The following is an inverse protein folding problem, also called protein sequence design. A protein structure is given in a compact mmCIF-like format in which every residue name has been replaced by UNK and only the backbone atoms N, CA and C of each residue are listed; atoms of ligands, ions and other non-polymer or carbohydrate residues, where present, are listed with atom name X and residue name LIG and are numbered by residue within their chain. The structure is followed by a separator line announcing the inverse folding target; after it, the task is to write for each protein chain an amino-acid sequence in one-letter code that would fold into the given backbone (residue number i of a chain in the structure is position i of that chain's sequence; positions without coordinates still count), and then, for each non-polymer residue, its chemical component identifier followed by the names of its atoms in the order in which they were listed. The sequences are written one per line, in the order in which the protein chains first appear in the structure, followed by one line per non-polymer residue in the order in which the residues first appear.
data_IF_294817520438
#
_entry.id   IF_294817520438
#
_cell.length_a   1.000
_cell.length_b   1.000
_cell.length_c   1.000
_cell.angle_alpha   90.00
_cell.angle_beta   90.00
_cell.angle_gamma   90.00
#
_symmetry.space_group_name_H-M   'P 1'
#
loop_
_entity.id
_entity.type
_entity.pdbx_description
1 polymer ?
#
# COMPACT_ATOMS: atom_id res chain seq x y z
N UNK A 1 -8.41 11.16 20.48
CA UNK A 1 -9.79 10.97 19.40
C UNK A 1 -10.82 12.00 20.06
N UNK A 2 -11.40 12.97 19.11
CA UNK A 2 -12.01 14.43 19.46
C UNK A 2 -13.61 13.80 19.92
N UNK A 3 -14.35 14.66 20.68
CA UNK A 3 -15.54 13.86 21.36
C UNK A 3 -16.73 13.29 20.11
N UNK A 4 -16.61 14.33 18.71
CA UNK A 4 -17.02 14.08 17.75
C UNK A 4 -17.44 12.62 17.46
N UNK A 5 -16.52 12.57 16.91
CA UNK A 5 -15.53 11.40 16.62
C UNK A 5 -15.98 9.82 17.26
N UNK A 6 -15.61 10.53 18.97
CA UNK A 6 -16.11 9.31 19.47
C UNK A 6 -17.53 8.87 20.00
N UNK A 7 -18.10 9.99 19.89
CA UNK A 7 -19.52 9.78 19.89
C UNK A 7 -19.90 9.18 18.54
N UNK A 8 -20.07 9.16 17.50
CA UNK A 8 -20.33 8.82 15.91
C UNK A 8 -19.71 7.56 15.98
N UNK A 9 -18.60 7.05 16.46
CA UNK A 9 -17.98 5.36 16.67
C UNK A 9 -19.24 4.66 17.17
N UNK A 10 -19.47 5.30 18.32
CA UNK A 10 -19.96 4.67 19.36
C UNK A 10 -21.78 4.34 18.58
N UNK A 11 -21.78 5.16 17.90
CA UNK A 11 -23.22 5.94 17.16
C UNK A 11 -23.48 4.92 16.02
N UNK A 12 -22.24 4.33 15.64
CA UNK A 12 -22.14 3.74 14.30
C UNK A 12 -22.26 2.19 14.42
N UNK A 13 -21.54 1.93 15.76
CA UNK A 13 -21.28 0.02 16.53
C UNK A 13 -23.07 0.11 17.09
N UNK A 14 -23.74 0.70 16.90
CA UNK A 14 -25.19 1.06 18.07
C UNK A 14 -24.74 0.44 19.50
N UNK A 15 -23.81 1.38 20.04
CA UNK A 15 -22.86 0.96 21.29
C UNK A 15 -23.30 2.19 22.49
N UNK A 16 -23.88 2.99 22.26
CA UNK A 16 -24.63 4.14 22.71
C UNK A 16 -24.96 4.08 24.48
N UNK A 17 -24.95 2.79 24.55
CA UNK A 17 -25.64 2.15 25.63
C UNK A 17 -24.53 2.18 26.57
N UNK A 18 -23.04 2.23 26.15
CA UNK A 18 -21.33 2.10 26.74
C UNK A 18 -21.03 3.27 27.00
N UNK A 19 -22.46 4.31 27.15
CA UNK A 19 -21.74 5.92 27.10
C UNK A 19 -22.17 6.15 28.69
N UNK A 20 -21.44 5.92 29.94
CA UNK A 20 -22.11 6.80 30.91
C UNK A 20 -21.85 7.56 31.18
N UNK A 21 -23.48 8.56 32.18
CA UNK A 21 -22.72 9.87 32.23
C UNK A 21 -21.98 9.84 34.11
N UNK A 22 -21.24 10.34 34.25
CA UNK A 22 -20.90 10.42 35.86
C UNK A 22 -20.69 11.78 36.25
N UNK A 23 -21.21 12.25 36.80
CA UNK A 23 -21.39 13.82 37.09
C UNK A 23 -21.84 14.92 35.93
N UNK A 24 -20.48 15.77 35.68
CA UNK A 24 -20.44 16.78 34.76
C UNK A 24 -19.76 15.96 33.31
N UNK A 25 -19.23 14.73 33.36
CA UNK A 25 -18.43 14.20 32.62
C UNK A 25 -19.06 12.89 31.65
N UNK A 26 -19.20 12.67 30.31
CA UNK A 26 -19.19 11.42 30.12
C UNK A 26 -18.36 10.44 29.67
N UNK A 27 -18.23 9.39 30.19
CA UNK A 27 -17.28 7.95 29.82
C UNK A 27 -17.37 6.85 28.53
N UNK A 28 -16.87 6.88 27.78
CA UNK A 28 -16.34 6.41 26.75
C UNK A 28 -16.17 4.93 26.95
N UNK A 29 -17.19 4.12 27.37
CA UNK A 29 -15.96 2.70 27.52
C UNK A 29 -15.00 2.97 28.89
N UNK A 30 -13.88 2.43 28.81
CA UNK A 30 -12.34 2.89 29.27
C UNK A 30 -11.42 3.67 29.08
N UNK A 31 -11.59 4.18 27.68
CA UNK A 31 -10.69 4.82 26.63
C UNK A 31 -10.97 6.19 26.88
N UNK A 32 -12.14 6.93 26.66
CA UNK A 32 -12.28 8.20 26.74
C UNK A 32 -13.11 8.98 27.66
N UNK A 33 -12.55 10.40 28.33
CA UNK A 33 -13.76 10.55 29.62
C UNK A 33 -13.83 12.22 28.68
N UNK A 34 -14.86 12.59 28.40
CA UNK A 34 -15.38 13.83 28.01
C UNK A 34 -16.28 14.70 28.96
N UNK A 35 -16.03 16.19 29.44
CA UNK A 35 -16.83 17.02 29.80
C UNK A 35 -18.54 17.08 29.27
N UNK A 36 -19.16 16.93 29.71
CA UNK A 36 -20.89 17.00 28.77
C UNK A 36 -21.16 18.36 27.96
N UNK A 37 -20.31 19.49 28.77
CA UNK A 37 -20.71 20.72 28.41
C UNK A 37 -19.87 21.22 26.98
N UNK A 38 -18.94 19.76 26.61
CA UNK A 38 -17.46 20.63 25.43
C UNK A 38 -18.47 20.38 24.61
N UNK A 39 -18.00 22.03 23.65
CA UNK A 39 -18.21 21.92 22.47
C UNK A 39 -17.73 21.21 21.49
N UNK A 40 -18.30 20.57 20.62
CA UNK A 40 -17.84 19.60 19.68
C UNK A 40 -17.48 20.30 18.25
N UNK A 41 -16.51 20.02 17.16
CA UNK A 41 -16.23 20.24 16.18
C UNK A 41 -17.84 20.04 15.28
N UNK A 42 -19.24 20.07 15.51
CA UNK A 42 -20.16 19.96 14.36
C UNK A 42 -20.76 21.65 14.68
N UNK A 43 -20.56 22.33 13.83
CA UNK A 43 -21.39 23.87 13.94
C UNK A 43 -22.84 23.42 13.57
N UNK A 44 -23.35 24.38 14.16
CA UNK A 44 -25.31 24.64 13.92
C UNK A 44 -25.09 25.57 12.41
N UNK A 45 -26.19 25.34 11.97
CA UNK A 45 -26.19 26.54 11.01
C UNK A 45 -26.44 28.09 10.81
N UNK A 46 -26.77 28.06 12.10
CA UNK A 46 -26.98 29.70 13.04
C UNK A 46 -25.35 30.04 14.09
N UNK A 47 -24.27 29.42 12.96
CA UNK A 47 -23.01 29.72 14.09
C UNK A 47 -22.52 29.08 15.53
N UNK A 48 -23.35 28.52 15.90
CA UNK A 48 -22.65 28.11 17.31
C UNK A 48 -22.63 26.49 17.37
N UNK A 49 -21.73 26.24 18.01
CA UNK A 49 -21.07 24.71 18.07
C UNK A 49 -22.23 23.97 18.88
N UNK A 50 -22.54 22.85 18.56
CA UNK A 50 -23.09 21.80 19.31
C UNK A 50 -21.79 21.39 20.68
N UNK A 51 -22.81 21.36 22.11
CA UNK A 51 -22.14 20.39 23.24
C UNK A 51 -22.01 18.93 22.84
N UNK A 52 -21.30 18.60 23.45
CA UNK A 52 -21.40 17.00 23.45
C UNK A 52 -22.35 16.26 24.18
N UNK A 53 -22.79 16.73 25.08
CA UNK A 53 -24.55 16.43 25.51
C UNK A 53 -25.50 16.42 24.86
N UNK A 54 -25.25 17.98 24.13
CA UNK A 54 -26.63 18.66 23.16
C UNK A 54 -27.11 16.91 21.85
N UNK A 55 -25.53 16.58 21.22
CA UNK A 55 -25.51 15.79 20.51
C UNK A 55 -26.23 14.31 20.73
N UNK A 56 -25.71 14.02 22.14
CA UNK A 56 -25.96 12.57 22.72
C UNK A 56 -27.13 12.15 22.63
N UNK A 57 -27.75 13.46 23.34
CA UNK A 57 -29.57 13.68 23.73
C UNK A 57 -29.91 13.45 22.73
N UNK A 58 -29.50 14.59 21.01
CA UNK A 58 -30.22 14.35 19.92
C UNK A 58 -30.26 12.85 19.87
N UNK A 59 -29.14 12.21 19.70
CA UNK A 59 -29.01 10.89 19.15
C UNK A 59 -29.77 9.88 19.79
N UNK A 60 -29.70 9.90 20.98
CA UNK A 60 -30.85 9.05 21.71
C UNK A 60 -32.69 9.34 21.51
N UNK A 61 -32.68 10.26 21.22
CA UNK A 61 -33.96 10.97 20.88
C UNK A 61 -34.60 11.41 19.81
N UNK A 62 -34.00 10.75 18.56
CA UNK A 62 -34.32 11.30 17.41
C UNK A 62 -35.09 10.91 16.70
N UNK A 63 -35.63 9.73 17.23
CA UNK A 63 -36.95 9.27 17.03
C UNK A 63 -38.61 9.85 17.08
N UNK A 64 -38.08 11.20 18.08
CA UNK A 64 -39.78 11.57 19.01
C UNK A 64 -39.68 12.98 17.88
N UNK A 65 -40.47 13.24 17.37
CA UNK A 65 -41.03 14.50 16.76
C UNK A 65 -40.48 15.69 17.53
N UNK A 66 -40.11 16.56 16.12
CA UNK A 66 -39.24 17.57 16.87
C UNK A 66 -39.76 18.62 18.19
N UNK A 67 -41.30 18.90 17.93
CA UNK A 67 -41.95 19.58 19.32
C UNK A 67 -41.56 18.97 20.32
N UNK A 68 -41.99 17.88 20.55
CA UNK A 68 -41.56 17.08 21.82
C UNK A 68 -40.49 16.93 22.05
N UNK A 69 -39.50 16.91 21.41
CA UNK A 69 -37.79 16.96 21.19
C UNK A 69 -37.20 17.80 22.25
N UNK A 70 -37.86 19.10 21.42
CA UNK A 70 -38.11 20.49 22.07
C UNK A 70 -38.19 20.86 23.56
N UNK A 71 -39.35 20.24 23.85
CA UNK A 71 -40.01 20.63 25.53
C UNK A 71 -39.23 19.66 26.19
N UNK A 72 -39.04 18.08 25.79
CA UNK A 72 -38.37 17.57 26.81
C UNK A 72 -36.54 17.76 27.02
N UNK A 73 -36.06 18.47 25.96
CA UNK A 73 -34.43 18.99 26.07
C UNK A 73 -34.71 20.24 27.09
N UNK A 74 -35.47 21.21 27.18
CA UNK A 74 -35.85 22.16 27.83
C UNK A 74 -36.24 21.81 29.68
N UNK A 75 -36.88 20.79 29.85
CA UNK A 75 -36.94 20.17 30.77
C UNK A 75 -35.62 19.68 31.20
N UNK A 76 -34.80 19.32 30.71
CA UNK A 76 -33.54 18.51 31.19
C UNK A 76 -32.58 19.83 31.16
N UNK A 77 -32.54 21.06 30.73
CA UNK A 77 -31.84 22.43 30.87
C UNK A 77 -31.30 22.03 29.80
N UNK A 78 -31.01 20.85 28.78
CA UNK A 78 -30.04 20.87 27.38
C UNK A 78 -30.24 21.39 26.48
N UNK A 79 -29.32 22.19 25.68
CA UNK A 79 -29.81 22.87 24.54
C UNK A 79 -30.27 21.21 23.46
N UNK A 80 -30.94 22.42 22.15
CA UNK A 80 -31.54 21.29 21.41
C UNK A 80 -31.03 21.80 20.52
N UNK A 81 -30.87 20.53 19.61
CA UNK A 81 -30.51 20.21 18.02
C UNK A 81 -31.12 21.48 16.83
N UNK A 82 -31.12 21.80 16.52
CA UNK A 82 -31.91 22.95 15.43
C UNK A 82 -32.77 21.75 14.40
N UNK A 83 -34.47 22.75 13.88
CA UNK A 83 -34.53 21.58 12.97
C UNK A 83 -33.81 21.78 11.75
N UNK A 84 -33.12 22.31 11.41
CA UNK A 84 -32.50 22.07 10.02
C UNK A 84 -31.35 20.98 10.00
N UNK A 85 -30.63 20.98 11.22
CA UNK A 85 -29.90 20.25 11.46
C UNK A 85 -29.69 19.10 11.93
N UNK A 86 -30.79 18.39 12.33
CA UNK A 86 -31.34 17.24 12.67
C UNK A 86 -31.16 16.06 11.74
N UNK A 87 -31.28 15.79 10.11
CA UNK A 87 -31.60 15.17 9.17
C UNK A 87 -29.58 14.84 8.52
N UNK A 88 -29.28 15.92 8.56
CA UNK A 88 -27.18 16.33 7.81
C UNK A 88 -26.80 15.42 9.42
N UNK A 89 -27.03 16.08 10.65
CA UNK A 89 -26.07 15.64 12.07
C UNK A 89 -26.34 14.29 11.87
N UNK A 90 -27.49 13.29 11.75
CA UNK A 90 -27.72 12.04 12.02
C UNK A 90 -27.71 11.33 11.00
N UNK A 91 -27.09 11.59 10.04
CA UNK A 91 -26.79 11.04 8.67
C UNK A 91 -25.43 10.46 8.94
N UNK A 92 -24.63 11.78 9.62
CA UNK A 92 -23.34 12.51 9.83
C UNK A 92 -23.08 10.99 11.09
N UNK A 93 -23.95 11.02 12.05
CA UNK A 93 -23.44 10.56 12.94
C UNK A 93 -23.70 8.90 13.31
N UNK A 94 -24.87 8.93 12.24
CA UNK A 94 -24.93 7.03 11.67
C UNK A 94 -23.67 6.40 10.76
N UNK A 95 -23.33 7.41 10.19
CA UNK A 95 -22.09 7.02 9.15
C UNK A 95 -22.39 6.86 8.21
N UNK A 96 -23.81 7.55 7.15
CA UNK A 96 -24.34 7.44 6.07
C UNK A 96 -23.47 8.34 5.21
N UNK A 97 -22.73 9.75 5.93
CA UNK A 97 -21.86 10.48 5.38
C UNK A 97 -20.44 10.47 6.06
N UNK A 98 -19.49 10.42 5.46
CA UNK A 98 -18.14 10.71 6.22
C UNK A 98 -17.61 11.87 6.47
N UNK A 99 -18.41 12.51 5.28
CA UNK A 99 -17.79 14.31 5.76
C UNK A 99 -19.51 15.05 6.13
N UNK A 100 -19.52 16.47 6.29
CA UNK A 100 -20.54 17.81 6.25
C UNK A 100 -20.07 18.73 6.42
N UNK A 101 -20.12 19.72 5.76
CA UNK A 101 -19.70 21.18 5.80
C UNK A 101 -19.68 21.95 6.68
N UNK A 102 -20.39 21.60 7.45
CA UNK A 102 -20.64 22.03 9.38
C UNK A 102 -19.02 21.50 10.07
N UNK A 103 -18.62 20.49 9.58
CA UNK A 103 -17.10 19.88 10.19
C UNK A 103 -16.03 20.52 9.52
N UNK A 104 -15.77 20.82 7.95
CA UNK A 104 -14.69 20.79 7.07
C UNK A 104 -14.30 22.29 7.10
N UNK A 105 -15.49 23.06 7.98
CA UNK A 105 -14.85 24.59 8.38
C UNK A 105 -14.07 24.85 9.19
N UNK A 106 -13.86 23.55 10.46
CA UNK A 106 -12.61 23.55 11.73
C UNK A 106 -11.56 23.00 11.05
N UNK A 107 -11.38 21.95 9.87
CA UNK A 107 -10.30 20.99 9.16
C UNK A 107 -9.59 22.23 8.19
N UNK A 108 -10.13 22.86 7.67
CA UNK A 108 -9.97 23.92 7.21
C UNK A 108 -9.35 25.13 7.60
N UNK A 109 -9.44 25.26 9.09
CA UNK A 109 -8.90 26.34 10.30
C UNK A 109 -7.61 25.48 11.10
N UNK A 110 -7.68 24.42 10.78
CA UNK A 110 -6.30 23.43 11.70
C UNK A 110 -5.26 23.96 10.53
N UNK A 111 -4.30 24.04 11.24
CA UNK A 111 -2.82 24.45 10.69
C UNK A 111 -1.78 23.11 11.52
N UNK A 112 -1.59 21.85 11.23
CA UNK A 112 -0.96 21.29 11.24
C UNK A 112 0.62 21.97 12.15
N UNK A 113 0.95 22.09 13.05
CA UNK A 113 2.56 22.43 13.40
C UNK A 113 3.13 21.58 13.02
N UNK A 114 3.24 20.56 13.24
CA UNK A 114 4.14 19.49 12.85
C UNK A 114 3.29 18.02 12.18
N UNK A 115 3.73 17.68 10.90
CA UNK A 115 3.69 15.89 10.96
C UNK A 115 4.42 15.44 10.80
N UNK A 116 4.24 14.49 10.54
CA UNK A 116 5.15 12.60 10.76
C UNK A 116 6.51 13.21 10.20
N UNK A 117 6.62 13.95 9.00
CA UNK A 117 7.49 14.23 8.15
C UNK A 117 8.55 15.15 8.62
N UNK A 118 8.05 16.44 8.79
CA UNK A 118 8.59 17.40 9.79
C UNK A 118 9.31 16.80 11.04
N UNK A 119 9.35 16.08 11.49
CA UNK A 119 9.66 15.16 12.99
C UNK A 119 11.59 14.37 11.84
N UNK A 120 11.12 14.20 10.32
CA UNK A 120 12.45 13.70 9.45
C UNK A 120 13.37 15.09 9.36
N UNK A 121 12.65 16.33 9.10
CA UNK A 121 13.91 17.52 9.06
C UNK A 121 14.23 18.13 9.93
N UNK A 122 15.57 18.28 9.96
CA UNK A 122 16.12 19.16 10.83
C UNK A 122 16.20 20.76 10.71
N UNK A 123 15.64 21.61 10.92
CA UNK A 123 15.83 23.34 10.24
C UNK A 123 16.60 23.91 10.49
N UNK A 124 17.55 23.30 10.75
CA UNK A 124 18.78 24.53 10.72
C UNK A 124 20.02 23.21 10.75
N UNK A 125 20.25 22.11 10.03
CA UNK A 125 21.02 21.43 9.65
C UNK A 125 20.61 20.34 8.60
N UNK A 126 20.95 20.96 7.43
CA UNK A 126 20.72 20.22 6.20
C UNK A 126 22.67 19.62 5.89
N UNK A 127 22.66 18.01 5.36
CA UNK A 127 23.66 17.40 5.66
C UNK A 127 24.15 17.40 3.76
N UNK A 128 23.14 18.34 3.23
CA UNK A 128 23.11 18.28 1.14
C UNK A 128 24.52 18.54 1.07
N UNK A 129 24.91 20.05 1.22
CA UNK A 129 26.55 20.11 1.28
C UNK A 129 27.44 19.10 1.36
N UNK A 130 27.46 18.49 2.49
CA UNK A 130 28.65 17.44 2.63
C UNK A 130 28.49 15.74 1.69
N UNK A 131 26.66 16.07 1.54
CA UNK A 131 26.58 14.56 0.55
C UNK A 131 27.56 15.08 -1.31
N UNK A 132 27.13 16.30 -1.24
CA UNK A 132 27.29 17.05 -2.76
C UNK A 132 28.54 17.14 -2.86
N UNK A 133 29.13 17.14 -1.79
CA UNK A 133 31.20 17.35 -1.39
C UNK A 133 31.37 15.89 -1.12
N UNK A 134 30.62 15.54 -0.95
CA UNK A 134 31.71 13.60 -0.75
C UNK A 134 30.84 12.94 -2.38
N UNK A 135 29.97 13.44 -3.31
CA UNK A 135 29.87 12.45 -4.41
C UNK A 135 30.49 13.09 -5.20
N UNK A 136 30.82 14.61 -5.33
CA UNK A 136 31.97 15.30 -6.12
C UNK A 136 33.13 14.57 -6.55
N UNK A 137 33.91 14.31 -5.25
CA UNK A 137 34.65 13.73 -5.05
C UNK A 137 35.33 12.73 -5.18
N UNK A 138 34.10 11.96 -5.17
CA UNK A 138 33.89 9.93 -5.74
C UNK A 138 33.76 10.44 -6.69
N UNK A 139 33.14 10.84 -7.47
CA UNK A 139 33.15 11.13 -8.99
C UNK A 139 34.14 11.41 -9.83
N UNK A 140 34.94 12.33 -9.47
CA UNK A 140 36.25 12.96 -9.43
C UNK A 140 37.33 11.74 -9.39
N UNK A 141 37.20 11.20 -8.24
CA UNK A 141 38.37 9.65 -8.13
C UNK A 141 37.67 8.71 -9.18
N UNK A 142 36.85 8.45 -9.25
CA UNK A 142 36.47 7.60 -10.25
C UNK A 142 36.77 8.16 -11.84
N UNK A 143 36.72 9.33 -12.27
CA UNK A 143 37.55 9.88 -13.31
C UNK A 143 38.47 10.23 -13.47
N UNK A 144 39.56 9.84 -12.06
CA UNK A 144 40.66 9.89 -12.08
C UNK A 144 41.41 8.46 -12.75
N UNK A 145 40.73 7.88 -11.79
CA UNK A 145 41.03 6.25 -11.85
C UNK A 145 40.48 5.56 -13.21
N UNK A 146 39.33 6.31 -14.23
CA UNK A 146 39.02 5.54 -15.19
C UNK A 146 40.13 6.27 -16.32
N UNK A 147 40.35 7.47 -16.02
CA UNK A 147 41.60 8.16 -16.70
C UNK A 147 43.02 7.35 -16.86
N UNK A 148 43.46 6.79 -15.70
CA UNK A 148 44.55 6.04 -15.43
C UNK A 148 44.30 4.75 -15.83
N UNK A 149 43.20 3.65 -16.00
CA UNK A 149 42.75 2.77 -16.89
C UNK A 149 43.47 2.89 -18.19
N UNK A 150 43.37 4.12 -18.98
CA UNK A 150 43.58 4.39 -20.42
C UNK A 150 45.38 3.68 -20.68
N UNK A 151 46.20 4.30 -19.41
CA UNK A 151 47.64 4.45 -19.53
C UNK A 151 48.15 3.50 -19.72
N UNK A 152 47.60 2.57 -18.80
CA UNK A 152 48.15 1.23 -17.99
C UNK A 152 47.91 -0.29 -18.56
N UNK A 153 48.78 -0.80 -20.38
CA UNK A 153 48.96 -1.95 -20.09
C UNK A 153 48.89 -2.84 -18.94
N UNK A 154 48.35 -4.30 -18.69
CA UNK A 154 48.29 -5.19 -18.47
C UNK A 154 48.81 -4.91 -16.66
N UNK A 155 47.79 -5.32 -15.99
CA UNK A 155 48.02 -5.87 -14.77
C UNK A 155 46.09 -6.15 -14.18
N UNK A 156 46.29 -7.95 -14.08
CA UNK A 156 44.87 -8.52 -13.60
C UNK A 156 44.74 -8.22 -12.34
N UNK A 157 43.26 -7.94 -12.21
CA UNK A 157 42.62 -8.32 -10.89
C UNK A 157 41.39 -9.06 -10.62
N UNK A 158 41.67 -9.75 -9.27
CA UNK A 158 41.29 -10.81 -8.83
C UNK A 158 39.92 -11.34 -9.09
N UNK A 159 39.52 -12.68 -10.28
CA UNK A 159 38.10 -12.67 -10.28
C UNK A 159 36.91 -12.57 -9.01
N UNK A 160 36.58 -11.63 -8.97
CA UNK A 160 35.51 -12.43 -7.73
C UNK A 160 34.24 -12.92 -9.28
N UNK A 161 33.78 -13.79 -9.22
CA UNK A 161 32.83 -14.39 -10.30
C UNK A 161 31.66 -14.35 -10.02
N UNK A 162 31.08 -12.79 -9.85
CA UNK A 162 29.58 -12.71 -9.71
C UNK A 162 29.48 -12.05 -11.09
N UNK A 163 28.18 -13.07 -11.61
CA UNK A 163 27.57 -12.98 -13.54
C UNK A 163 27.12 -11.48 -13.18
N UNK A 164 27.54 -10.72 -14.04
CA UNK A 164 27.32 -9.49 -14.75
C UNK A 164 26.22 -9.33 -15.14
N UNK A 165 24.58 -9.41 -14.30
CA UNK A 165 23.58 -9.15 -14.91
C UNK A 165 23.81 -7.69 -15.73
N UNK A 166 23.17 -8.12 -17.41
CA UNK A 166 23.48 -6.96 -18.57
C UNK A 166 23.19 -5.59 -17.84
N UNK A 167 24.18 -4.59 -18.24
CA UNK A 167 23.91 -3.69 -18.55
C UNK A 167 22.47 -3.19 -19.23
N UNK A 168 21.80 -2.80 -17.88
CA UNK A 168 20.53 -2.65 -18.59
C UNK A 168 19.33 -2.53 -17.05
N UNK A 169 17.80 -2.24 -17.59
CA UNK A 169 16.81 -2.27 -16.46
C UNK A 169 16.75 -4.19 -16.69
N UNK A 170 16.69 -4.66 -15.14
CA UNK A 170 16.38 -5.61 -14.88
C UNK A 170 14.77 -6.30 -15.57
N UNK A 171 14.67 -7.39 -16.14
CA UNK A 171 13.50 -8.05 -16.71
C UNK A 171 12.67 -9.21 -15.47
N UNK A 172 11.74 -9.27 -15.63
CA UNK A 172 10.61 -10.11 -15.05
C UNK A 172 9.94 -10.78 -15.77
N UNK A 173 9.98 -12.06 -16.07
CA UNK A 173 8.89 -12.54 -16.92
C UNK A 173 7.58 -13.51 -15.96
N UNK A 174 6.64 -12.74 -17.02
CA UNK A 174 4.98 -13.14 -16.63
C UNK A 174 3.94 -14.43 -17.61
N UNK A 175 3.31 -15.16 -16.79
CA UNK A 175 2.90 -15.94 -18.14
C UNK A 175 1.50 -15.10 -18.83
N UNK A 176 1.88 -15.32 -20.04
CA UNK A 176 0.73 -14.86 -21.14
C UNK A 176 -0.54 -16.00 -20.80
N UNK A 177 -0.80 -16.38 -20.24
CA UNK A 177 -1.94 -17.92 -20.02
C UNK A 177 -3.18 -16.89 -18.97
N UNK A 178 -4.77 -16.99 -19.83
CA UNK A 178 -5.71 -16.45 -18.39
C UNK A 178 -5.93 -17.11 -17.33
N UNK A 179 -5.38 -18.43 -17.67
CA UNK A 179 -5.52 -19.01 -16.35
C UNK A 179 -4.74 -18.88 -14.91
N UNK A 180 -3.36 -18.09 -15.23
CA UNK A 180 -2.35 -18.24 -14.13
C UNK A 180 -3.20 -16.37 -13.14
N UNK A 181 -2.63 -16.72 -12.22
CA UNK A 181 -3.15 -16.10 -10.62
C UNK A 181 -2.41 -14.49 -11.52
N UNK A 182 -0.81 -14.94 -11.76
CA UNK A 182 -0.19 -13.41 -11.98
C UNK A 182 -0.16 -13.51 -13.33
N UNK A 183 -0.36 -12.37 -14.18
CA UNK A 183 -0.13 -12.10 -15.83
C UNK A 183 0.26 -10.69 -15.18
N UNK A 184 0.63 -9.84 -17.03
CA UNK A 184 0.78 -8.66 -16.99
C UNK A 184 -0.04 -7.60 -16.65
N UNK A 185 -1.63 -8.19 -16.29
CA UNK A 185 -2.50 -7.54 -16.56
C UNK A 185 -2.91 -6.92 -14.71
N UNK A 186 -1.95 -7.78 -13.77
CA UNK A 186 -2.23 -7.05 -12.41
C UNK A 186 -0.64 -7.73 -11.39
N UNK A 187 -0.03 -7.82 -12.37
CA UNK A 187 1.56 -8.31 -11.76
C UNK A 187 2.08 -6.57 -11.08
N UNK A 188 1.71 -5.49 -11.27
CA UNK A 188 2.34 -4.40 -10.73
C UNK A 188 1.53 -3.86 -9.60
N UNK A 189 0.21 -4.04 -9.38
CA UNK A 189 -0.47 -3.88 -8.24
C UNK A 189 0.08 -4.98 -6.86
N UNK A 190 0.44 -6.04 -7.29
CA UNK A 190 0.77 -7.43 -6.69
C UNK A 190 2.42 -7.21 -6.28
N UNK A 191 3.08 -6.26 -7.23
CA UNK A 191 4.47 -6.72 -6.80
C UNK A 191 4.74 -5.01 -6.18
N UNK A 192 3.93 -3.81 -6.48
CA UNK A 192 4.43 -2.61 -6.04
C UNK A 192 3.34 -2.26 -4.80
N UNK A 193 1.98 -2.25 -4.82
CA UNK A 193 0.91 -2.09 -3.68
C UNK A 193 0.70 -3.77 -3.06
N UNK A 194 1.57 -4.70 -3.15
CA UNK A 194 0.96 -5.74 -2.42
C UNK A 194 -0.58 -6.11 -2.49
N UNK A 195 -1.36 -6.41 -3.32
CA UNK A 195 -2.57 -6.17 -3.44
C UNK A 195 -2.71 -7.33 -4.85
N UNK A 196 -3.42 -8.30 -4.75
CA UNK A 196 -3.87 -9.14 -5.61
C UNK A 196 -5.06 -9.02 -6.53
N UNK A 197 -5.10 -8.35 -7.21
CA UNK A 197 -6.57 -8.35 -8.22
C UNK A 197 -6.52 -9.49 -9.69
N UNK A 198 -7.40 -10.04 -8.99
CA UNK A 198 -7.64 -11.20 -10.68
C UNK A 198 -7.52 -10.52 -11.92
N UNK A 199 -7.26 -11.46 -12.93
CA UNK A 199 -6.48 -10.78 -14.29
C UNK A 199 -7.71 -10.71 -15.16
N UNK A 200 -9.20 -11.66 -14.98
CA UNK A 200 -10.42 -11.16 -15.45
C UNK A 200 -10.94 -10.19 -14.95
N UNK A 201 -10.82 -9.70 -14.01
CA UNK A 201 -11.39 -8.52 -13.35
C UNK A 201 -10.71 -7.01 -13.78
N UNK A 202 -8.80 -7.32 -13.62
CA UNK A 202 -7.99 -6.44 -13.82
C UNK A 202 -8.46 -6.15 -15.88
N UNK A 203 -8.74 -7.35 -16.70
CA UNK A 203 -9.17 -7.07 -18.22
C UNK A 203 -10.34 -6.31 -18.51
N UNK A 204 -11.49 -6.60 -17.52
CA UNK A 204 -12.90 -6.11 -17.59
C UNK A 204 -12.79 -4.32 -17.34
N UNK A 205 -11.63 -3.80 -16.26
CA UNK A 205 -11.62 -2.37 -15.82
C UNK A 205 -10.63 -1.56 -17.14
N UNK A 206 -9.54 -2.53 -17.80
CA UNK A 206 -8.93 -2.01 -18.62
C UNK A 206 -9.66 -1.46 -19.98
N UNK A 207 -9.20 -0.13 -20.39
CA UNK A 207 -9.85 0.52 -21.53
C UNK A 207 -8.59 0.65 -21.95
N UNK A 208 -8.38 -0.34 -23.01
CA UNK A 208 -6.98 -0.47 -24.25
C UNK A 208 -6.51 -1.44 -24.22
N UNK A 209 -5.34 -1.48 -25.30
CA UNK A 209 -4.72 -2.68 -25.60
C UNK A 209 -3.74 -3.21 -24.51
N UNK A 210 -3.97 -4.21 -24.65
CA UNK A 210 -3.32 -5.18 -23.83
C UNK A 210 -1.51 -4.31 -23.68
N UNK A 211 -0.90 -4.58 -22.63
CA UNK A 211 0.22 -3.80 -22.59
C UNK A 211 1.28 -4.92 -23.30
N UNK A 212 2.40 -4.60 -23.55
CA UNK A 212 3.84 -5.12 -24.11
C UNK A 212 4.61 -5.32 -22.80
N UNK A 213 4.76 -4.04 -22.43
CA UNK A 213 5.79 -4.29 -21.19
C UNK A 213 5.62 -3.31 -19.90
N UNK A 214 5.56 -3.41 -19.01
CA UNK A 214 5.04 -2.99 -17.69
C UNK A 214 5.94 -2.83 -16.71
N UNK A 215 6.41 -1.14 -16.50
CA UNK A 215 7.74 -1.08 -15.54
C UNK A 215 7.09 -1.39 -14.12
N UNK A 216 7.41 -1.89 -13.09
CA UNK A 216 7.30 -2.16 -11.88
C UNK A 216 8.37 -1.79 -11.44
N UNK A 217 8.13 -0.75 -9.73
CA UNK A 217 9.00 0.25 -8.99
C UNK A 217 9.38 -0.32 -7.71
N UNK A 218 10.32 -1.16 -7.07
CA UNK A 218 10.48 -1.60 -5.97
C UNK A 218 11.56 -0.54 -5.05
N UNK A 219 10.72 -0.15 -4.06
CA UNK A 219 11.53 0.84 -3.26
C UNK A 219 12.45 -0.49 -1.71
N UNK A 220 13.94 0.00 -2.13
CA UNK A 220 14.40 -0.72 -1.20
C UNK A 220 14.54 0.13 0.60
N UNK A 221 15.02 -0.47 1.38
CA UNK A 221 15.27 0.17 2.73
C UNK A 221 16.00 1.18 2.92
N UNK A 222 17.33 1.43 1.80
CA UNK A 222 18.19 2.20 1.27
C UNK A 222 17.83 3.42 0.57
N UNK A 223 16.38 3.59 0.27
CA UNK A 223 16.03 4.60 -0.58
C UNK A 223 16.21 4.43 -2.52
N UNK A 224 16.55 3.34 -2.53
CA UNK A 224 17.06 2.82 -3.89
C UNK A 224 15.96 2.28 -4.46
N UNK A 225 15.47 3.24 -5.32
CA UNK A 225 14.56 2.59 -6.08
C UNK A 225 15.31 2.26 -7.55
N UNK A 226 14.71 0.55 -7.76
CA UNK A 226 14.98 -0.40 -8.54
C UNK A 226 14.05 -0.24 -9.72
N UNK A 227 14.03 0.24 -10.77
CA UNK A 227 12.65 -0.40 -11.85
C UNK A 227 13.24 -2.10 -12.71
N UNK A 228 11.85 -2.42 -12.68
CA UNK A 228 12.09 -3.75 -13.49
C UNK A 228 11.31 -3.71 -14.41
N UNK A 229 11.51 -4.21 -15.53
CA UNK A 229 10.48 -4.38 -16.85
C UNK A 229 9.92 -5.73 -17.17
N UNK A 230 8.74 -5.71 -17.06
CA UNK A 230 7.61 -6.66 -16.81
C UNK A 230 7.39 -7.28 -18.47
N UNK A 231 7.47 -8.43 -18.40
CA UNK A 231 6.97 -9.01 -19.81
C UNK A 231 6.40 -10.23 -20.34
N UNK A 232 5.70 -10.31 -20.93
CA UNK A 232 4.44 -11.65 -21.31
C UNK A 232 5.09 -12.15 -22.33
N UNK A 233 5.67 -12.03 -23.46
CA UNK A 233 6.39 -12.45 -24.67
C UNK A 233 7.75 -12.91 -24.97
N UNK A 234 8.37 -14.04 -24.27
CA UNK A 234 9.80 -14.57 -24.54
C UNK A 234 10.05 -14.06 -25.85
N UNK A 235 9.43 -14.71 -26.92
CA UNK A 235 9.45 -14.47 -28.44
C UNK A 235 10.10 -13.22 -29.13
N UNK A 236 9.61 -12.36 -27.91
CA UNK A 236 9.89 -10.45 -28.36
C UNK A 236 11.31 -10.33 -28.04
N UNK A 237 12.08 -10.93 -26.93
CA UNK A 237 13.02 -10.87 -26.49
C UNK A 237 14.28 -11.10 -27.48
N UNK A 238 15.45 -10.14 -27.36
CA UNK A 238 16.65 -9.99 -27.88
C UNK A 238 17.62 -11.31 -27.31
N UNK A 239 18.60 -11.80 -27.97
CA UNK A 239 19.46 -12.88 -27.25
C UNK A 239 20.05 -11.65 -26.14
N UNK A 240 20.41 -10.61 -26.22
CA UNK A 240 21.10 -9.40 -25.64
C UNK A 240 20.16 -9.44 -23.96
N UNK A 241 19.24 -9.35 -24.27
CA UNK A 241 17.97 -9.05 -23.08
C UNK A 241 17.73 -10.35 -22.22
N UNK A 242 18.36 -11.62 -22.57
CA UNK A 242 18.24 -12.83 -21.24
C UNK A 242 18.82 -12.55 -20.57
N UNK A 243 20.21 -12.13 -20.40
CA UNK A 243 20.84 -11.63 -19.52
C UNK A 243 21.24 -10.55 -18.53
N UNK A 244 19.53 -9.76 -18.69
CA UNK A 244 18.90 -9.21 -17.78
C UNK A 244 17.34 -9.66 -17.06
N UNK A 245 17.17 -11.02 -17.57
CA UNK A 245 16.32 -11.39 -16.87
C UNK A 245 16.62 -12.33 -15.85
N UNK A 246 15.84 -11.68 -14.79
CA UNK A 246 16.01 -11.80 -13.30
C UNK A 246 15.40 -12.92 -12.63
N UNK A 247 14.24 -12.89 -13.42
CA UNK A 247 13.22 -13.51 -12.48
C UNK A 247 11.93 -14.06 -13.47
N UNK A 248 11.04 -15.49 -13.52
CA UNK A 248 10.06 -15.84 -13.90
C UNK A 248 9.24 -16.19 -13.00
N UNK A 249 7.88 -15.75 -13.60
CA UNK A 249 6.80 -16.48 -12.80
C UNK A 249 6.44 -17.40 -13.81
N UNK A 250 6.07 -18.83 -12.86
CA UNK A 250 6.17 -19.84 -13.80
C UNK A 250 4.56 -20.28 -13.91
N UNK A 251 4.35 -21.08 -15.62
CA UNK A 251 2.84 -22.24 -15.01
C UNK A 251 2.68 -23.64 -14.59
N UNK A 252 3.81 -23.82 -14.73
CA UNK A 252 3.94 -25.27 -14.15
C UNK A 252 4.04 -26.06 -15.00
N UNK A 253 4.17 -26.21 -16.77
CA UNK A 253 3.89 -26.60 -17.64
C UNK A 253 5.55 -26.49 -18.52
N UNK A 254 6.18 -27.63 -18.79
CA UNK A 254 7.31 -27.75 -19.80
C UNK A 254 7.34 -27.04 -21.26
N UNK A 255 6.18 -26.87 -21.57
CA UNK A 255 6.43 -26.09 -22.89
C UNK A 255 6.03 -24.58 -22.86
N UNK A 256 6.26 -23.96 -21.54
CA UNK A 256 6.42 -22.91 -21.11
C UNK A 256 8.41 -22.51 -22.03
N UNK A 257 8.76 -23.22 -21.39
CA UNK A 257 10.13 -22.99 -21.94
C UNK A 257 10.90 -23.40 -23.20
N UNK A 258 9.42 -23.47 -24.17
CA UNK A 258 10.10 -24.02 -25.01
C UNK A 258 10.47 -23.05 -25.72
N UNK A 259 11.72 -23.04 -26.94
CA UNK A 259 12.01 -22.29 -27.47
C UNK A 259 13.24 -21.03 -26.97
N UNK A 260 13.35 -21.29 -25.67
CA UNK A 260 13.93 -20.70 -24.89
C UNK A 260 15.58 -20.67 -25.07
N UNK A 261 16.45 -19.67 -25.03
CA UNK A 261 18.14 -19.78 -25.11
C UNK A 261 18.85 -20.43 -24.40
N UNK A 262 18.35 -21.41 -23.09
CA UNK A 262 18.85 -22.76 -21.93
C UNK A 262 18.30 -23.83 -22.57
N UNK A 263 19.49 -24.78 -21.91
CA UNK A 263 19.41 -26.40 -22.42
C UNK A 263 18.26 -26.94 -21.62
N UNK A 264 18.13 -26.72 -20.51
CA UNK A 264 16.85 -27.56 -19.69
C UNK A 264 16.35 -26.54 -18.31
N UNK A 265 15.62 -26.86 -17.65
CA UNK A 265 15.14 -26.32 -16.73
C UNK A 265 16.25 -25.93 -15.26
N UNK A 266 17.08 -26.71 -15.35
CA UNK A 266 18.74 -26.45 -13.93
C UNK A 266 19.00 -25.24 -14.59
N UNK A 267 19.70 -25.21 -15.91
CA UNK A 267 20.77 -24.04 -16.48
C UNK A 267 19.26 -22.61 -16.25
N UNK A 268 18.07 -22.70 -16.60
CA UNK A 268 17.23 -21.99 -16.01
C UNK A 268 17.23 -21.49 -15.10
N UNK A 269 16.85 -22.59 -13.39
CA UNK A 269 16.73 -21.89 -12.74
C UNK A 269 18.10 -21.64 -11.84
N UNK A 270 19.41 -21.84 -12.34
CA UNK A 270 20.36 -21.27 -11.94
C UNK A 270 20.45 -19.80 -12.58
N UNK A 271 20.18 -19.34 -13.29
CA UNK A 271 20.22 -17.95 -13.67
C UNK A 271 19.33 -17.05 -13.40
N UNK A 272 18.26 -17.73 -13.68
CA UNK A 272 16.57 -17.09 -13.38
C UNK A 272 16.00 -17.86 -12.31
N UNK A 273 15.43 -16.93 -11.22
CA UNK A 273 14.87 -17.28 -10.07
C UNK A 273 13.07 -17.50 -10.67
N UNK A 274 13.03 -18.97 -10.09
CA UNK A 274 10.93 -19.10 -10.52
C UNK A 274 10.59 -19.37 -9.42
N UNK A 275 9.43 -18.68 -9.87
CA UNK A 275 8.26 -18.29 -8.63
C UNK A 275 7.17 -19.08 -9.37
N UNK A 276 5.90 -19.51 -8.42
CA UNK A 276 5.27 -20.71 -8.86
C UNK A 276 4.25 -19.45 -7.81
N UNK A 277 2.89 -19.12 -8.30
CA UNK A 277 1.82 -18.65 -7.77
C UNK A 277 1.01 -19.71 -7.37
N UNK A 278 0.34 -19.80 -6.16
CA UNK A 278 -1.42 -20.69 -6.37
C UNK A 278 -1.66 -19.90 -5.60
N UNK A 279 -3.09 -20.67 -5.04
CA UNK A 279 -3.89 -20.34 -4.11
C UNK A 279 -3.42 -21.81 -2.74
N UNK A 280 -3.38 -21.22 -1.64
CA UNK A 280 -3.29 -21.88 -0.18
C UNK A 280 -3.87 -23.55 0.20
N UNK A 281 -5.09 -23.11 -0.63
CA UNK A 281 -6.13 -24.30 -0.98
C UNK A 281 -6.21 -25.27 -2.14
N UNK A 282 -5.41 -24.29 -2.86
CA UNK A 282 -5.66 -25.65 -4.18
C UNK A 282 -4.96 -26.71 -3.72
N UNK A 283 -5.06 -28.04 -4.76
CA UNK A 283 -4.51 -29.29 -4.03
C UNK A 283 -2.75 -28.85 -4.60
N UNK A 284 -2.66 -30.57 -3.54
CA UNK A 284 -0.76 -30.39 -3.69
C UNK A 284 -0.82 -30.50 -4.94
N UNK A 285 -0.99 -31.32 -5.76
CA UNK A 285 -0.70 -32.01 -7.19
C UNK A 285 -0.83 -30.38 -8.23
N UNK A 286 -1.35 -29.14 -7.76
CA UNK A 286 -0.81 -28.08 -8.43
C UNK A 286 0.50 -27.81 -8.35
N UNK A 287 1.12 -28.19 -8.12
CA UNK A 287 2.79 -28.04 -7.53
C UNK A 287 3.39 -29.02 -7.96
N UNK A 288 2.89 -30.32 -8.06
CA UNK A 288 3.63 -31.37 -8.54
C UNK A 288 4.79 -31.18 -8.99
N UNK A 289 4.84 -31.14 -10.56
CA UNK A 289 5.72 -30.65 -11.54
C UNK A 289 6.67 -29.45 -10.76
N UNK A 290 6.51 -28.54 -10.44
CA UNK A 290 7.07 -27.30 -10.16
C UNK A 290 8.01 -27.28 -8.80
N UNK A 291 7.33 -28.46 -8.13
CA UNK A 291 8.36 -29.29 -7.41
C UNK A 291 9.48 -29.88 -7.34
N UNK A 292 10.00 -30.36 -8.45
CA UNK A 292 10.62 -30.83 -9.39
C UNK A 292 11.97 -29.63 -9.95
N UNK A 293 11.71 -28.72 -10.18
CA UNK A 293 11.73 -27.37 -10.62
C UNK A 293 13.05 -26.60 -9.55
N UNK A 294 13.71 -25.91 -9.40
CA UNK A 294 14.24 -24.99 -8.19
C UNK A 294 13.68 -23.72 -8.32
N UNK A 295 12.13 -24.06 -8.08
CA UNK A 295 11.11 -22.62 -8.01
C UNK A 295 10.38 -22.40 -6.44
N UNK A 296 10.49 -21.26 -6.50
CA UNK A 296 9.87 -20.69 -5.33
C UNK A 296 8.23 -21.19 -5.09
N UNK A 297 7.54 -21.67 -4.03
CA UNK A 297 6.24 -21.53 -4.49
C UNK A 297 5.58 -20.43 -3.74
N UNK A 298 5.04 -19.21 -4.07
CA UNK A 298 4.16 -18.12 -3.25
C UNK A 298 2.86 -18.25 -3.21
N UNK A 299 2.22 -18.75 -1.76
CA UNK A 299 0.91 -18.93 -1.93
C UNK A 299 0.17 -17.37 -1.48
N UNK A 300 -0.97 -17.63 -2.07
CA UNK A 300 -2.16 -16.35 -1.78
C UNK A 300 -3.57 -16.89 -1.20
N UNK A 301 -3.96 -16.16 -0.50
CA UNK A 301 -5.30 -16.74 -0.05
C UNK A 301 -6.33 -16.24 -0.90
N UNK A 302 -7.49 -17.02 -1.10
CA UNK A 302 -8.81 -16.73 -1.80
C UNK A 302 -9.48 -15.40 -1.09
N UNK A 303 -9.21 -15.20 -0.20
CA UNK A 303 -10.40 -14.50 1.11
C UNK A 303 -9.94 -13.36 1.51
N UNK A 304 -8.24 -13.72 1.92
CA UNK A 304 -8.01 -12.87 2.97
C UNK A 304 -6.52 -11.44 1.97
N UNK A 305 -7.32 -11.04 1.73
CA UNK A 305 -6.29 -9.53 0.76
C UNK A 305 -5.54 -8.99 1.64
N UNK A 306 -5.23 -8.76 2.72
CA UNK A 306 -4.76 -8.17 3.86
C UNK A 306 -3.31 -9.09 3.67
N UNK A 307 -2.98 -10.30 3.69
CA UNK A 307 -1.96 -10.99 3.00
C UNK A 307 -1.10 -11.28 2.17
N UNK A 308 -2.01 -10.57 1.13
CA UNK A 308 -1.76 -10.10 -0.16
C UNK A 308 0.25 -9.59 0.20
N UNK A 309 0.38 -8.84 0.39
CA UNK A 309 1.32 -8.11 0.73
C UNK A 309 2.79 -8.70 1.45
N UNK A 310 2.11 -9.38 2.18
CA UNK A 310 3.59 -10.55 2.66
C UNK A 310 3.97 -11.80 1.64
N UNK A 311 2.77 -11.92 0.55
CA UNK A 311 3.37 -12.58 -0.22
C UNK A 311 4.16 -12.34 -1.46
N UNK A 312 3.81 -10.77 -1.57
CA UNK A 312 4.68 -9.71 -2.77
C UNK A 312 6.17 -9.46 -2.10
N UNK A 313 6.18 -9.40 -0.37
CA UNK A 313 7.40 -9.22 -0.01
C UNK A 313 8.45 -10.28 -0.11
N UNK A 314 7.31 -11.44 0.28
CA UNK A 314 8.12 -12.94 -0.12
C UNK A 314 9.02 -13.13 -1.49
N UNK A 315 8.38 -12.67 -2.62
CA UNK A 315 9.04 -12.55 -3.54
C UNK A 315 10.44 -12.00 -3.90
N UNK A 316 9.62 -10.45 -3.49
CA UNK A 316 10.88 -9.64 -3.62
C UNK A 316 12.09 -9.59 -2.58
N UNK A 317 11.92 -10.23 -1.74
CA UNK A 317 13.20 -10.49 -0.47
C UNK A 317 13.83 -12.11 -1.22
N UNK A 318 13.39 -12.77 -1.83
CA UNK A 318 14.16 -14.31 -2.70
C UNK A 318 14.67 -13.44 -3.85
N UNK A 319 13.92 -12.48 -4.52
CA UNK A 319 14.38 -11.66 -5.80
C UNK A 319 15.87 -11.19 -4.89
N UNK A 320 16.23 -10.47 -4.27
CA UNK A 320 16.93 -9.51 -3.77
C UNK A 320 18.14 -11.00 -3.21
N UNK A 321 17.74 -11.82 -2.71
CA UNK A 321 19.04 -12.91 -2.04
C UNK A 321 19.87 -13.04 -3.53
N UNK A 322 18.87 -13.56 -4.30
CA UNK A 322 19.66 -14.08 -5.74
C UNK A 322 20.10 -13.10 -6.19
N UNK A 323 20.01 -11.78 -6.38
CA UNK A 323 20.59 -10.86 -7.36
C UNK A 323 21.64 -10.68 -6.88
N UNK A 324 21.78 -10.91 -5.57
CA UNK A 324 22.74 -10.63 -4.60
C UNK A 324 23.95 -11.69 -4.60
N UNK A 325 23.41 -13.09 -5.12
CA UNK A 325 24.33 -13.89 -5.01
C UNK A 325 25.16 -14.19 -6.04
#
# INVERSE_FOLDING_TARGET
MDPLSALRELTIRGELDKIVRVNDEFRFGNDYIFPCSVETAYRSKQGNLYTLETLFYYVKNHHIKHTEYLQNARIQKIPSVTLPDRKPLLEYLQGKVSSNDAISMIKAIERPLKDRETLLQCRNRDFHSVLVAATRREEERQRIESQQRKDGLSRQKPKMKGSKIGEGVPIILVPSASQTLITIYNVKEFLEDGVYIPTDVKVKQMKGAKPDCITVQKKFRDRVVTAYEVRDKPSALKAEDWDRVVAVFVLGKEWQFKDWPFKDHVEIFNKIIGFFMRFEDDSVESAKMVKQWNVKIISISKNKRHQDRAAALEVWDRLEEFVRS
#
